data_IF_809052416774
#
_entry.id   IF_809052416774
#
_cell.length_a   1.000
_cell.length_b   1.000
_cell.length_c   1.000
_cell.angle_alpha   90.00
_cell.angle_beta   90.00
_cell.angle_gamma   90.00
#
_symmetry.space_group_name_H-M   'P 1'
#
loop_
_entity.id
_entity.type
_entity.pdbx_description
1 polymer ?
#
# COMPACT_ATOMS: atom_id res chain seq x y z
N UNK A 1 -21.03 2.13 14.41
CA UNK A 1 -20.29 1.80 15.42
C UNK A 1 -20.06 3.44 16.30
N UNK A 2 -20.79 3.46 17.52
CA UNK A 2 -21.10 4.94 18.31
C UNK A 2 -20.09 4.51 19.53
N UNK A 3 -20.14 5.86 20.18
CA UNK A 3 -18.69 5.12 21.45
C UNK A 3 -19.91 5.19 22.57
N UNK A 4 -20.95 5.94 22.67
CA UNK A 4 -22.44 5.46 23.21
C UNK A 4 -23.25 5.59 23.17
N UNK A 5 -24.39 4.74 23.25
CA UNK A 5 -25.97 4.73 22.86
C UNK A 5 -26.98 5.94 23.37
N UNK A 6 -26.00 7.00 24.48
CA UNK A 6 -26.79 8.10 25.02
C UNK A 6 -26.08 9.35 24.47
N UNK A 7 -24.88 9.43 23.71
CA UNK A 7 -24.40 10.01 23.23
C UNK A 7 -23.61 9.19 22.00
N UNK A 8 -24.30 9.49 20.45
CA UNK A 8 -23.94 9.00 19.91
C UNK A 8 -22.67 9.47 18.83
N UNK A 9 -21.58 9.35 19.40
CA UNK A 9 -20.23 10.28 18.87
C UNK A 9 -19.58 9.02 18.18
N UNK A 10 -19.37 9.10 16.90
CA UNK A 10 -18.80 7.81 15.65
C UNK A 10 -17.41 7.70 16.60
N UNK A 11 -17.40 6.79 16.80
CA UNK A 11 -15.86 6.03 16.74
C UNK A 11 -14.88 6.54 15.16
N UNK A 12 -13.47 6.49 15.82
CA UNK A 12 -12.12 6.69 14.60
C UNK A 12 -12.69 5.71 13.50
N UNK A 13 -12.77 4.42 14.21
CA UNK A 13 -13.04 3.30 12.80
C UNK A 13 -14.12 3.47 12.31
N UNK A 14 -15.41 3.54 12.93
CA UNK A 14 -16.69 3.82 12.39
C UNK A 14 -16.30 4.54 11.20
N UNK A 15 -16.00 6.19 11.26
CA UNK A 15 -15.44 7.41 10.60
C UNK A 15 -14.32 6.35 9.08
N UNK A 16 -13.60 6.03 9.16
CA UNK A 16 -12.84 5.29 8.27
C UNK A 16 -13.26 3.96 7.54
N UNK A 17 -14.77 3.37 8.60
CA UNK A 17 -15.30 2.30 7.22
C UNK A 17 -16.21 2.73 6.88
N UNK A 18 -17.36 3.66 7.15
CA UNK A 18 -18.50 4.01 6.91
C UNK A 18 -18.40 5.84 6.16
N UNK A 19 -17.45 6.42 6.77
CA UNK A 19 -17.27 7.56 6.95
C UNK A 19 -17.45 7.64 5.40
N UNK A 20 -18.57 8.53 4.71
CA UNK A 20 -18.27 8.95 3.16
C UNK A 20 -16.83 9.67 2.73
N UNK A 21 -16.50 11.00 3.51
CA UNK A 21 -15.19 11.54 3.82
C UNK A 21 -14.16 11.68 5.30
N UNK A 22 -13.77 10.71 5.26
CA UNK A 22 -12.91 10.36 6.57
C UNK A 22 -12.02 11.76 6.63
N UNK A 23 -11.32 12.17 5.68
CA UNK A 23 -10.72 13.24 5.52
C UNK A 23 -11.21 14.68 6.22
N UNK A 24 -11.95 14.61 6.58
CA UNK A 24 -12.81 15.95 7.04
C UNK A 24 -12.23 15.98 8.45
N UNK A 25 -12.48 14.60 9.18
CA UNK A 25 -11.95 14.37 10.79
C UNK A 25 -10.60 13.68 10.71
N UNK A 26 -9.98 13.47 9.83
CA UNK A 26 -8.51 12.91 9.97
C UNK A 26 -7.80 12.70 8.46
N UNK A 27 -7.56 14.12 8.37
CA UNK A 27 -7.00 14.75 7.01
C UNK A 27 -5.48 13.77 6.41
N UNK A 28 -5.07 12.68 7.23
CA UNK A 28 -4.26 11.73 6.44
C UNK A 28 -4.77 10.76 6.34
N UNK A 29 -5.93 10.72 6.44
CA UNK A 29 -6.26 9.10 6.44
C UNK A 29 -7.11 8.91 4.71
N UNK A 30 -5.56 9.28 3.48
CA UNK A 30 -5.81 9.14 2.47
C UNK A 30 -4.56 8.47 2.23
N UNK A 31 -4.76 7.62 0.55
CA UNK A 31 -3.50 6.97 0.13
C UNK A 31 -3.21 8.17 -1.24
N UNK A 32 -1.59 8.64 -1.03
CA UNK A 32 -1.10 8.69 -2.25
C UNK A 32 -0.66 7.86 -2.76
N UNK A 33 -0.91 7.61 -4.01
CA UNK A 33 -0.14 6.93 -5.16
C UNK A 33 0.74 8.06 -6.70
N UNK A 34 1.71 7.55 -7.24
CA UNK A 34 2.57 8.75 -8.25
C UNK A 34 3.60 7.44 -8.55
N UNK A 35 2.99 7.26 -9.78
CA UNK A 35 3.63 6.64 -11.06
C UNK A 35 4.89 7.56 -11.24
N UNK A 36 6.38 7.25 -11.20
CA UNK A 36 7.34 8.28 -11.96
C UNK A 36 7.95 7.33 -12.72
N UNK A 37 8.38 8.38 -14.03
CA UNK A 37 9.12 7.47 -15.18
C UNK A 37 10.52 7.76 -14.92
N UNK A 38 10.91 6.85 -14.43
CA UNK A 38 11.98 6.82 -13.61
C UNK A 38 12.58 6.05 -12.03
N UNK A 39 13.61 6.44 -11.85
CA UNK A 39 14.15 5.81 -10.47
C UNK A 39 14.24 6.40 -9.30
N UNK A 40 14.21 7.61 -9.48
CA UNK A 40 14.21 8.45 -8.49
C UNK A 40 12.66 10.12 -8.23
N UNK A 41 12.54 10.39 -7.19
CA UNK A 41 11.43 10.65 -6.92
C UNK A 41 11.51 11.67 -7.57
N UNK A 42 12.50 12.67 -8.18
CA UNK A 42 12.42 13.89 -8.98
C UNK A 42 12.37 13.79 -10.40
N UNK A 43 12.32 12.43 -10.81
CA UNK A 43 12.05 12.11 -12.04
C UNK A 43 10.55 12.27 -12.52
N UNK A 44 10.38 12.64 -13.84
CA UNK A 44 8.89 12.96 -14.50
C UNK A 44 7.67 12.25 -13.77
N UNK A 45 6.66 12.71 -13.38
CA UNK A 45 5.68 12.16 -13.11
C UNK A 45 4.29 11.53 -14.04
N UNK A 46 3.90 10.31 -14.74
CA UNK A 46 3.36 9.72 -15.27
C UNK A 46 2.34 9.84 -15.04
N UNK A 47 1.81 9.40 -13.74
CA UNK A 47 0.74 9.03 -13.21
C UNK A 47 0.69 9.68 -11.72
N UNK A 48 -0.54 9.63 -11.44
CA UNK A 48 -0.97 10.11 -10.04
C UNK A 48 -2.24 10.28 -9.22
N UNK A 49 -2.44 9.54 -7.85
CA UNK A 49 -3.63 9.86 -7.78
C UNK A 49 -3.89 10.07 -6.13
N UNK A 50 -4.86 10.91 -5.60
CA UNK A 50 -5.51 10.64 -4.48
C UNK A 50 -6.28 9.97 -3.86
N UNK A 51 -6.34 8.85 -3.22
CA UNK A 51 -7.25 7.71 -2.77
C UNK A 51 -8.02 8.15 -1.44
N UNK A 52 -9.38 8.90 -1.91
CA UNK A 52 -9.70 9.63 -0.66
C UNK A 52 -11.38 8.55 -0.45
N UNK A 53 -11.89 8.98 0.38
CA UNK A 53 -13.09 8.47 0.85
C UNK A 53 -12.78 7.23 2.38
N UNK A 54 -14.31 6.48 2.17
CA UNK A 54 -13.46 4.81 3.12
C UNK A 54 -12.41 4.04 3.09
N UNK A 55 -12.15 3.93 3.79
CA UNK A 55 -11.01 2.52 3.71
C UNK A 55 -11.11 1.24 2.02
N UNK A 56 -12.05 1.53 2.54
CA UNK A 56 -12.35 0.31 0.96
C UNK A 56 -12.08 1.00 -0.26
N UNK A 57 -12.93 2.06 -0.41
CA UNK A 57 -12.81 2.58 -1.68
C UNK A 57 -11.25 3.18 -2.00
N UNK A 58 -10.46 3.42 -0.62
CA UNK A 58 -9.46 3.87 -1.02
C UNK A 58 -8.75 2.78 -1.26
N UNK A 59 -8.50 1.75 -0.53
CA UNK A 59 -7.85 0.34 -1.33
C UNK A 59 -8.16 -0.47 -2.57
N UNK A 60 -9.50 0.00 -3.14
CA UNK A 60 -10.08 -0.36 -4.07
C UNK A 60 -9.57 0.42 -5.69
N UNK A 61 -9.28 1.71 -4.95
CA UNK A 61 -8.66 2.97 -5.54
C UNK A 61 -7.12 2.42 -5.89
N UNK A 62 -6.45 2.28 -5.25
CA UNK A 62 -5.06 1.84 -5.06
C UNK A 62 -4.62 0.19 -5.12
N UNK A 63 -6.02 -0.64 -5.55
CA UNK A 63 -5.39 -1.58 -6.34
C UNK A 63 -5.70 -1.84 -7.80
N UNK A 64 -6.78 -1.05 -8.26
CA UNK A 64 -6.70 -0.82 -9.55
C UNK A 64 -5.73 0.07 -10.48
N UNK A 65 -5.24 0.93 -9.30
CA UNK A 65 -4.01 1.69 -10.01
C UNK A 65 -2.39 0.41 -10.17
N UNK A 66 -2.58 0.13 -8.95
CA UNK A 66 -1.40 -1.02 -9.32
C UNK A 66 -1.57 -2.24 -10.13
N UNK A 67 -2.50 -2.80 -10.41
CA UNK A 67 -3.38 -3.57 -11.58
C UNK A 67 -2.72 -2.90 -12.66
N UNK A 68 -3.37 -1.98 -13.03
CA UNK A 68 -3.41 -0.72 -14.08
C UNK A 68 -1.82 -0.80 -14.57
N UNK A 69 -0.90 -0.31 -13.84
CA UNK A 69 0.68 -0.44 -14.31
C UNK A 69 1.16 -1.45 -14.57
N UNK A 70 0.74 -2.70 -13.28
CA UNK A 70 2.04 -4.22 -13.67
C UNK A 70 1.24 -4.71 -14.97
N UNK A 71 0.41 -4.20 -15.34
CA UNK A 71 0.34 -4.72 -16.70
C UNK A 71 0.70 -4.30 -17.45
N UNK A 72 1.46 -2.94 -17.43
CA UNK A 72 1.50 -1.77 -18.90
C UNK A 72 3.16 -2.58 -19.61
N UNK A 73 3.81 -2.97 -18.91
CA UNK A 73 5.01 -3.27 -18.93
C UNK A 73 4.87 -4.82 -20.45
N UNK A 74 4.55 -4.47 -21.20
CA UNK A 74 3.67 -5.96 -22.17
C UNK A 74 4.92 -4.85 -23.84
N UNK A 75 6.22 -6.24 -23.95
CA UNK A 75 6.79 -5.66 -25.17
C UNK A 75 5.59 -5.93 -26.17
N UNK A 76 5.31 -5.31 -26.87
CA UNK A 76 4.28 -5.41 -28.02
C UNK A 76 4.87 -6.48 -29.64
N UNK A 77 6.16 -6.62 -29.31
CA UNK A 77 7.40 -6.96 -30.40
C UNK A 77 7.14 -8.99 -30.24
N UNK A 78 6.06 -9.49 -29.37
CA UNK A 78 6.64 -11.37 -29.72
C UNK A 78 5.39 -11.95 -30.29
N UNK A 79 5.15 -12.30 -31.26
CA UNK A 79 4.61 -13.69 -31.74
C UNK A 79 3.31 -14.04 -31.22
N UNK A 80 2.21 -14.90 -31.35
CA UNK A 80 0.91 -15.71 -31.53
C UNK A 80 0.95 -16.54 -30.07
N UNK A 81 1.78 -16.32 -29.09
CA UNK A 81 1.20 -16.45 -27.69
C UNK A 81 1.81 -15.45 -26.86
N UNK A 82 1.05 -14.63 -26.11
CA UNK A 82 1.16 -13.97 -25.52
C UNK A 82 1.48 -14.52 -24.01
N UNK A 83 2.56 -14.84 -23.80
CA UNK A 83 2.57 -14.99 -22.31
C UNK A 83 2.70 -13.55 -21.36
N UNK A 84 2.13 -13.16 -20.44
CA UNK A 84 2.52 -12.13 -19.52
C UNK A 84 2.74 -12.42 -18.48
N UNK A 85 4.26 -12.26 -17.99
CA UNK A 85 4.52 -12.07 -16.60
C UNK A 85 4.19 -10.74 -16.17
N UNK A 86 4.09 -10.98 -14.85
CA UNK A 86 3.68 -9.99 -14.23
C UNK A 86 4.89 -9.41 -13.66
N UNK A 87 5.07 -7.99 -13.35
CA UNK A 87 6.27 -6.91 -13.14
C UNK A 87 6.55 -7.50 -11.41
N UNK A 88 5.15 -7.58 -10.99
CA UNK A 88 5.01 -7.94 -9.54
C UNK A 88 4.25 -8.85 -9.31
N UNK A 89 4.27 -9.25 -8.20
CA UNK A 89 3.45 -11.04 -7.90
C UNK A 89 2.36 -10.49 -7.30
N UNK A 90 0.78 -10.25 -8.07
CA UNK A 90 -0.26 -9.30 -8.08
C UNK A 90 -0.64 -9.30 -6.13
N UNK A 91 -0.81 -10.74 -5.81
CA UNK A 91 -0.67 -11.21 -4.64
C UNK A 91 -0.13 -10.10 -3.69
N UNK A 92 0.85 -10.60 -3.44
CA UNK A 92 2.13 -9.86 -2.49
C UNK A 92 2.37 -8.35 -2.65
N UNK A 93 1.98 -7.69 -3.73
CA UNK A 93 1.65 -6.28 -3.98
C UNK A 93 0.15 -6.07 -3.21
N UNK A 94 -0.71 -6.89 -3.35
CA UNK A 94 -2.14 -6.39 -2.96
C UNK A 94 -2.04 -6.98 -1.10
N UNK A 95 -1.30 -7.80 -0.77
CA UNK A 95 -0.78 -7.93 0.83
C UNK A 95 -0.10 -6.94 1.73
N UNK A 96 0.48 -6.26 0.59
CA UNK A 96 1.23 -5.38 1.35
C UNK A 96 0.77 -4.06 1.69
N UNK A 97 0.00 -3.58 0.29
CA UNK A 97 -1.22 -1.81 0.27
C UNK A 97 -2.12 -2.51 1.45
N UNK A 98 -2.68 -3.63 1.56
CA UNK A 98 -2.99 -3.94 2.66
C UNK A 98 -3.15 -3.49 4.16
N UNK A 99 -1.71 -4.08 4.38
CA UNK A 99 -0.89 -4.28 5.53
C UNK A 99 -0.47 -2.62 5.91
N UNK A 100 -0.23 -2.24 4.53
CA UNK A 100 0.37 -0.84 5.36
C UNK A 100 -1.35 0.06 5.30
N UNK A 101 -2.16 0.06 5.03
CA UNK A 101 -3.50 0.71 5.31
C UNK A 101 -4.17 0.22 6.44
N UNK A 102 -4.09 -0.85 6.57
CA UNK A 102 -4.37 -1.48 8.22
C UNK A 102 -3.87 -1.11 8.98
N UNK A 103 -2.18 -0.91 9.60
CA UNK A 103 -1.77 -0.82 10.36
C UNK A 103 -0.75 0.68 10.35
N UNK A 104 -2.00 1.70 9.53
CA UNK A 104 -1.07 2.83 9.64
C UNK A 104 -2.02 3.30 10.90
N UNK A 105 -1.10 4.60 11.66
CA UNK A 105 -1.66 5.12 12.45
C UNK A 105 -2.49 6.56 12.04
N UNK A 106 -3.52 6.57 12.24
CA UNK A 106 -4.97 7.11 12.07
C UNK A 106 -4.66 8.66 13.01
N UNK A 107 -4.34 8.13 14.20
CA UNK A 107 -4.97 9.56 14.96
C UNK A 107 -3.58 10.34 15.24
N UNK A 108 -2.31 9.92 15.42
CA UNK A 108 -0.76 10.30 15.50
C UNK A 108 -0.45 11.29 14.19
N UNK A 109 -0.42 10.97 13.43
CA UNK A 109 -0.02 11.40 12.31
C UNK A 109 -1.36 11.59 11.12
N UNK A 110 -0.77 13.50 10.38
CA UNK A 110 -1.46 13.55 9.11
C UNK A 110 -0.74 13.13 7.97
N UNK A 111 0.52 12.42 8.16
CA UNK A 111 1.38 11.57 6.89
C UNK A 111 0.03 10.67 6.59
N UNK A 112 0.04 10.76 4.89
CA UNK A 112 -0.92 9.38 4.98
C UNK A 112 0.00 8.27 4.29
N UNK A 113 -0.42 7.18 3.52
CA UNK A 113 0.29 6.09 3.30
C UNK A 113 0.22 6.30 1.61
N UNK A 114 2.01 6.09 1.20
CA UNK A 114 2.14 6.63 0.28
C UNK A 114 2.96 5.63 -0.11
N UNK A 115 2.42 5.52 -1.56
CA UNK A 115 2.78 4.47 -2.53
C UNK A 115 3.35 5.24 -4.09
N UNK A 116 4.39 4.82 -4.21
CA UNK A 116 5.33 5.09 -5.37
C UNK A 116 6.29 4.38 -6.11
N UNK A 117 5.73 4.32 -7.63
CA UNK A 117 5.63 3.23 -8.33
C UNK A 117 7.05 3.99 -9.37
N UNK A 118 8.30 3.07 -9.54
CA UNK A 118 9.32 3.81 -10.12
C UNK A 118 9.26 2.29 -10.91
N UNK A 119 10.13 2.76 -12.22
CA UNK A 119 10.83 1.41 -13.38
C UNK A 119 11.20 0.20 -12.97
N UNK A 120 11.66 0.34 -11.59
CA UNK A 120 13.02 -0.52 -10.93
C UNK A 120 11.87 -1.57 -9.91
N UNK A 121 10.94 -0.97 -9.03
CA UNK A 121 10.65 -1.14 -7.39
C UNK A 121 9.39 -0.63 -7.34
N UNK A 122 8.60 -0.88 -6.39
CA UNK A 122 7.35 -0.41 -5.94
C UNK A 122 7.91 -0.04 -4.27
N UNK A 123 7.91 1.18 -4.04
CA UNK A 123 7.71 1.75 -3.01
C UNK A 123 6.42 2.22 -1.58
N UNK A 124 5.66 1.37 -1.00
CA UNK A 124 5.13 1.60 0.35
C UNK A 124 5.59 2.19 1.54
N UNK A 125 5.21 3.49 1.96
CA UNK A 125 5.45 3.88 2.86
C UNK A 125 4.07 4.08 3.49
N UNK A 126 3.99 4.01 5.12
CA UNK A 126 2.72 3.69 6.09
C UNK A 126 3.48 4.91 7.09
N UNK A 127 2.62 5.63 7.87
CA UNK A 127 2.93 5.65 9.17
C UNK A 127 2.45 5.15 10.13
N UNK A 128 3.60 4.37 10.73
CA UNK A 128 3.47 3.45 11.78
C UNK A 128 3.32 4.32 13.19
N UNK A 129 3.17 3.69 14.45
CA UNK A 129 3.32 4.00 15.71
C UNK A 129 4.29 3.34 16.18
N UNK A 130 5.12 4.07 16.58
CA UNK A 130 6.50 4.35 17.12
C UNK A 130 5.90 3.31 18.39
N UNK A 131 6.31 2.45 18.74
CA UNK A 131 6.18 1.07 19.98
C UNK A 131 7.06 1.24 20.58
N UNK A 132 8.37 1.96 19.88
CA UNK A 132 9.82 2.30 21.00
C UNK A 132 10.49 4.03 20.39
N UNK A 133 11.31 5.12 21.07
CA UNK A 133 11.68 5.68 20.81
C UNK A 133 13.14 5.45 20.10
N UNK A 134 12.73 5.27 18.60
CA UNK A 134 14.61 5.04 17.86
C UNK A 134 13.84 3.45 16.58
N UNK A 135 12.84 3.09 16.84
CA UNK A 135 12.37 2.11 15.81
C UNK A 135 12.53 2.05 14.55
N UNK A 136 12.22 1.47 13.70
CA UNK A 136 12.87 1.46 12.37
C UNK A 136 11.85 2.10 11.42
N UNK A 137 11.28 2.90 10.43
CA UNK A 137 9.90 3.17 9.83
C UNK A 137 9.92 2.00 9.10
N UNK A 138 8.74 1.05 8.64
CA UNK A 138 8.55 0.55 8.18
C UNK A 138 8.63 0.86 6.73
N UNK A 139 9.67 0.91 5.76
CA UNK A 139 9.78 1.07 4.68
C UNK A 139 9.16 -0.61 4.01
N UNK A 140 8.41 -0.67 3.36
CA UNK A 140 8.46 -2.07 2.50
C UNK A 140 8.99 -1.70 1.46
N UNK A 141 9.86 -2.11 1.07
CA UNK A 141 10.60 -2.03 -0.34
C UNK A 141 10.35 -3.42 -1.22
N UNK A 142 9.99 -3.61 -2.09
CA UNK A 142 9.45 -4.31 -3.00
C UNK A 142 10.96 -4.00 -3.93
N UNK A 143 12.03 -4.48 -3.60
CA UNK A 143 12.97 -4.66 -5.15
C UNK A 143 13.19 -5.75 -5.48
N UNK A 144 12.96 -6.33 -6.99
CA UNK A 144 13.61 -7.44 -7.50
C UNK A 144 14.42 -8.06 -7.25
N UNK A 145 14.33 -9.29 -6.25
CA UNK A 145 15.39 -10.30 -6.86
C UNK A 145 16.22 -10.68 -5.81
N UNK A 146 16.00 -10.17 -3.86
CA UNK A 146 16.73 -10.44 -3.21
C UNK A 146 15.75 -11.30 -1.71
N UNK A 147 14.66 -10.54 -1.54
CA UNK A 147 13.87 -10.93 -0.21
C UNK A 147 13.26 -12.55 -0.22
N UNK A 148 12.89 -13.07 -0.76
CA UNK A 148 12.38 -14.31 -1.26
C UNK A 148 12.93 -15.35 -0.34
N UNK A 149 14.28 -15.56 -1.25
CA UNK A 149 15.11 -16.94 -0.97
C UNK A 149 15.75 -17.30 0.12
N UNK A 150 15.68 -16.21 1.23
CA UNK A 150 16.71 -16.63 2.26
C UNK A 150 15.65 -16.26 3.84
N UNK A 151 14.59 -16.98 3.42
CA UNK A 151 13.47 -17.67 4.75
C UNK A 151 14.64 -18.83 4.61
N UNK A 152 15.29 -19.21 5.73
CA UNK A 152 15.57 -20.72 5.58
C UNK A 152 13.84 -21.55 6.37
N UNK A 153 13.69 -22.42 5.15
CA UNK A 153 13.00 -23.74 5.83
C UNK A 153 13.27 -24.46 7.24
N UNK A 154 12.95 -23.71 8.23
CA UNK A 154 12.92 -24.46 9.68
C UNK A 154 11.94 -24.88 9.99
N UNK A 155 11.42 -25.87 9.34
CA UNK A 155 10.72 -26.94 9.81
C UNK A 155 10.63 -28.41 9.63
N UNK A 156 11.63 -28.92 9.75
CA UNK A 156 11.84 -29.74 10.16
C UNK A 156 12.60 -30.78 11.42
N UNK A 157 12.09 -31.24 12.18
CA UNK A 157 12.57 -32.21 13.09
C UNK A 157 12.67 -31.71 14.48
N UNK A 158 11.69 -31.94 15.22
CA UNK A 158 12.34 -33.20 16.46
C UNK A 158 10.82 -33.19 17.24
N UNK A 159 10.65 -34.26 16.93
CA UNK A 159 10.09 -35.55 17.65
C UNK A 159 10.30 -36.35 17.91
N UNK A 160 10.98 -37.42 18.76
CA UNK A 160 11.07 -38.60 19.29
C UNK A 160 9.78 -39.70 19.09
#
# INVERSE_FOLDING_TARGET
MILSVEDPVPTVVGVLALGRSPQDFLPGAYIQFLRIEGTDLADPIRDEARCTGDVKKQLERLIRKLDAHNRTSVDITSGPREIRPYLQAPDALRQIAYNAVMHRTYEATNAPVRVTWYDDRVEILSPERKHEPGGPRSRARLAYGRWWTDRPNDHRQNHR
#
